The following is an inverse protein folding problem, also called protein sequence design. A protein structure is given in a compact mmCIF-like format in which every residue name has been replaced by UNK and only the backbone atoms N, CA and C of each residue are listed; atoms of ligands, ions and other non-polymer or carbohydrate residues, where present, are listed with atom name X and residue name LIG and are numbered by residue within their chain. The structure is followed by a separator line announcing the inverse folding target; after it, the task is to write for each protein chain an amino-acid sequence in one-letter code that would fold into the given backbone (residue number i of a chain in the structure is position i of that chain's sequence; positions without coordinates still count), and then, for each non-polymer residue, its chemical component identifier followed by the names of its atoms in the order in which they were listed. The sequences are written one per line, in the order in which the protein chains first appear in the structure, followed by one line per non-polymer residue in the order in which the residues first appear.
data_IF_685607390085
#
_entry.id   IF_685607390085
#
_cell.length_a   1.000
_cell.length_b   1.000
_cell.length_c   1.000
_cell.angle_alpha   90.00
_cell.angle_beta   90.00
_cell.angle_gamma   90.00
#
_symmetry.space_group_name_H-M   'P 1'
#
loop_
_entity.id
_entity.type
_entity.pdbx_description
1 polymer ?
#
# COMPACT_ATOMS: atom_id res chain seq x y z
N UNK A 1 48.26 0.64 20.11
CA UNK A 1 47.64 1.07 18.33
C UNK A 1 46.62 0.03 18.09
N UNK A 2 46.05 -0.36 19.19
CA UNK A 2 44.42 -0.55 19.08
C UNK A 2 43.12 -0.27 18.78
N UNK A 3 43.63 1.13 19.20
CA UNK A 3 42.15 1.76 19.56
C UNK A 3 41.41 2.30 17.76
N UNK A 4 42.05 2.37 16.98
CA UNK A 4 41.80 3.17 15.42
C UNK A 4 40.70 2.39 14.80
N UNK A 5 41.09 1.04 14.93
CA UNK A 5 40.42 0.12 14.45
C UNK A 5 38.46 -0.04 14.72
N UNK A 6 38.05 -0.06 15.61
CA UNK A 6 37.16 0.16 16.55
C UNK A 6 36.22 1.62 16.02
N UNK A 7 36.81 2.31 15.48
CA UNK A 7 36.39 3.43 15.45
C UNK A 7 35.56 3.33 13.60
N UNK A 8 36.34 2.68 12.39
CA UNK A 8 36.18 2.41 11.24
C UNK A 8 34.29 1.95 11.08
N UNK A 9 34.13 0.74 12.49
CA UNK A 9 33.45 -0.44 12.07
C UNK A 9 32.06 0.28 12.09
N UNK A 10 32.27 1.32 13.28
CA UNK A 10 30.73 2.28 13.12
C UNK A 10 30.25 2.98 12.33
N UNK A 11 31.10 3.31 11.23
CA UNK A 11 30.79 4.30 10.09
C UNK A 11 30.25 3.55 8.49
N UNK A 12 30.08 2.14 8.84
CA UNK A 12 29.47 1.48 8.07
C UNK A 12 27.79 1.26 8.80
N UNK A 13 27.01 2.49 8.82
CA UNK A 13 25.93 2.61 8.39
C UNK A 13 25.44 2.19 6.87
N UNK A 14 25.18 1.06 6.74
CA UNK A 14 24.77 0.36 5.31
C UNK A 14 23.47 1.51 4.95
N UNK A 15 23.54 2.28 3.81
CA UNK A 15 22.71 3.07 3.43
C UNK A 15 21.75 2.52 2.84
N UNK A 16 20.67 1.51 3.89
CA UNK A 16 19.68 0.94 2.94
C UNK A 16 18.78 1.54 2.27
N UNK A 17 19.19 1.65 0.97
CA UNK A 17 18.30 2.66 -0.22
C UNK A 17 17.00 1.99 0.42
N UNK A 18 16.38 3.13 0.80
CA UNK A 18 14.57 2.96 1.32
C UNK A 18 13.85 3.32 -0.35
N UNK A 19 13.56 2.21 -0.30
CA UNK A 19 11.85 2.58 -1.01
C UNK A 19 11.02 3.25 -0.74
N UNK A 20 10.47 3.79 -1.91
CA UNK A 20 9.02 5.11 -1.50
C UNK A 20 8.16 4.18 -1.56
N UNK A 21 7.33 4.36 -0.74
CA UNK A 21 5.99 3.60 -0.62
C UNK A 21 5.34 5.42 -1.14
N UNK A 22 4.43 5.34 -2.12
CA UNK A 22 3.72 6.22 -2.59
C UNK A 22 2.64 6.52 -2.01
N UNK A 23 2.40 7.65 -1.59
CA UNK A 23 1.22 7.87 -1.29
C UNK A 23 -0.35 7.19 -1.10
N UNK A 24 -1.11 7.30 -0.74
CA UNK A 24 -2.67 6.37 -1.45
C UNK A 24 -3.37 7.12 -2.78
N UNK A 25 -2.97 8.34 -3.15
CA UNK A 25 -3.79 8.81 -4.09
C UNK A 25 -3.28 8.21 -5.41
N UNK A 26 -1.58 7.54 -5.16
CA UNK A 26 -1.25 7.17 -6.31
C UNK A 26 -1.34 5.31 -6.68
N UNK A 27 -2.65 5.12 -5.89
CA UNK A 27 -2.67 3.59 -5.62
C UNK A 27 -4.28 3.60 -5.94
N UNK A 28 -4.71 2.65 -7.34
CA UNK A 28 -6.01 2.74 -7.33
C UNK A 28 -6.70 0.81 -6.80
N UNK A 29 -7.49 1.23 -6.06
CA UNK A 29 -7.57 -0.60 -5.66
C UNK A 29 -8.90 -0.75 -6.73
N UNK A 30 -8.61 -2.18 -6.84
CA UNK A 30 -9.63 -2.67 -8.23
C UNK A 30 -10.48 -4.07 -6.97
N UNK A 31 -11.82 -3.75 -6.73
CA UNK A 31 -12.24 -4.76 -6.45
C UNK A 31 -12.24 -6.24 -6.77
N UNK A 32 -12.55 -7.00 -5.81
CA UNK A 32 -13.16 -8.56 -6.77
C UNK A 32 -13.81 -8.56 -7.32
N UNK A 33 -14.68 -7.39 -6.98
CA UNK A 33 -15.95 -7.57 -8.38
C UNK A 33 -15.85 -6.89 -9.14
N UNK A 34 -14.18 -6.57 -9.76
CA UNK A 34 -13.92 -5.49 -10.44
C UNK A 34 -14.50 -4.18 -10.60
N UNK A 35 -14.61 -3.48 -9.43
CA UNK A 35 -15.31 -2.42 -9.51
C UNK A 35 -14.18 -1.52 -8.55
N UNK A 36 -14.05 -0.47 -9.94
CA UNK A 36 -13.17 0.83 -9.23
C UNK A 36 -13.91 1.97 -8.19
N UNK A 37 -13.10 2.88 -7.25
CA UNK A 37 -13.39 3.70 -6.63
C UNK A 37 -13.95 4.70 -7.17
N UNK A 38 -15.02 5.09 -6.30
CA UNK A 38 -16.21 6.18 -7.48
C UNK A 38 -15.09 7.71 -7.57
N UNK A 39 -15.15 7.63 -9.08
CA UNK A 39 -14.61 8.56 -9.81
C UNK A 39 -13.19 8.00 -10.58
N UNK A 40 -12.70 7.31 -10.39
CA UNK A 40 -11.58 6.40 -10.62
C UNK A 40 -12.03 5.79 -11.99
N UNK A 41 -10.86 5.32 -12.98
CA UNK A 41 -11.24 4.80 -14.17
C UNK A 41 -9.77 4.20 -14.45
N UNK A 42 -9.92 3.16 -15.68
CA UNK A 42 -8.46 3.01 -16.32
C UNK A 42 -8.04 3.93 -16.53
N UNK A 43 -8.16 4.88 -17.12
CA UNK A 43 -7.41 6.14 -17.70
C UNK A 43 -6.63 6.73 -16.30
N UNK A 44 -6.85 6.94 -15.20
CA UNK A 44 -6.04 7.26 -14.50
C UNK A 44 -4.78 6.33 -13.97
N UNK A 45 -4.45 4.90 -14.48
CA UNK A 45 -3.67 3.94 -14.43
C UNK A 45 -1.98 4.41 -14.94
N UNK A 46 -0.85 4.05 -14.15
CA UNK A 46 -0.12 4.59 -14.49
C UNK A 46 0.17 3.39 -15.64
N UNK A 47 0.29 3.78 -16.82
CA UNK A 47 1.17 3.37 -17.76
C UNK A 47 2.44 3.69 -18.10
N UNK A 48 3.00 2.49 -18.25
CA UNK A 48 4.22 1.91 -18.22
C UNK A 48 4.90 1.84 -19.73
N UNK A 49 6.00 1.99 -20.96
CA UNK A 49 6.23 1.24 -21.42
C UNK A 49 5.68 1.56 -22.80
N UNK A 50 4.52 2.69 -22.51
CA UNK A 50 3.94 3.18 -23.77
C UNK A 50 2.71 1.90 -24.44
N UNK A 51 2.84 0.71 -23.07
CA UNK A 51 2.06 -0.75 -23.38
C UNK A 51 0.59 -0.45 -22.52
N UNK A 52 -0.47 -1.34 -22.78
CA UNK A 52 -1.71 -0.92 -22.13
C UNK A 52 -1.04 -2.04 -20.50
N UNK A 53 -0.37 -2.04 -20.41
CA UNK A 53 0.28 -2.45 -18.73
C UNK A 53 0.65 -1.78 -18.28
N UNK A 54 -0.02 -2.24 -16.49
CA UNK A 54 0.10 -1.12 -15.40
C UNK A 54 0.80 -1.76 -14.17
N UNK A 55 1.66 -1.32 -13.51
CA UNK A 55 2.23 -1.99 -12.25
C UNK A 55 1.27 -2.29 -11.44
N UNK A 56 1.23 -3.11 -10.93
CA UNK A 56 0.72 -3.86 -9.73
C UNK A 56 0.69 -4.11 -9.03
N UNK A 57 0.12 -3.81 -7.20
CA UNK A 57 0.64 -4.40 -6.39
C UNK A 57 -0.35 -5.54 -5.99
N UNK A 58 -0.16 -6.86 -5.64
CA UNK A 58 -1.66 -8.04 -4.96
C UNK A 58 -0.65 -8.25 -3.45
N UNK A 59 -1.80 -7.86 -2.65
CA UNK A 59 -1.42 -8.32 -1.04
C UNK A 59 -2.54 -9.58 -0.85
N UNK A 60 -1.92 -11.06 -0.65
CA UNK A 60 -3.25 -11.88 -0.23
C UNK A 60 -2.86 -12.80 0.88
N UNK A 61 -3.98 -12.92 1.66
CA UNK A 61 -4.02 -14.16 2.85
C UNK A 61 -5.02 -15.08 2.22
N UNK A 62 -5.69 -15.03 1.35
CA UNK A 62 -6.72 -15.78 1.26
C UNK A 62 -6.29 -16.88 0.41
N UNK A 63 -5.60 -16.67 -0.35
CA UNK A 63 -5.10 -17.60 -1.40
C UNK A 63 -3.63 -18.76 -0.96
N UNK A 64 -2.85 -17.92 -0.07
CA UNK A 64 -1.57 -18.24 1.07
C UNK A 64 -1.99 -18.64 2.24
N UNK A 65 -3.26 -19.35 2.78
CA UNK A 65 -3.77 -19.56 3.67
C UNK A 65 -2.64 -19.92 4.69
N UNK A 66 -2.10 -19.23 5.76
CA UNK A 66 -1.37 -18.81 6.92
C UNK A 66 -0.42 -18.47 6.55
N UNK A 67 -0.24 -17.44 5.31
CA UNK A 67 0.78 -17.08 4.64
C UNK A 67 0.61 -15.29 4.52
N UNK A 68 1.14 -14.10 5.03
CA UNK A 68 1.17 -12.72 4.53
C UNK A 68 2.05 -12.95 3.43
N UNK A 69 1.35 -12.72 2.35
CA UNK A 69 1.59 -12.56 0.88
C UNK A 69 1.66 -11.56 0.12
N UNK A 70 2.83 -11.00 -0.39
CA UNK A 70 3.03 -9.46 -1.09
C UNK A 70 3.57 -10.00 -2.13
N UNK A 71 3.20 -9.45 -3.78
CA UNK A 71 3.85 -8.96 -5.04
C UNK A 71 3.46 -7.99 -5.82
N UNK A 72 4.65 -7.51 -6.42
CA UNK A 72 4.32 -6.67 -7.63
C UNK A 72 4.53 -7.68 -8.87
N UNK A 73 3.51 -7.02 -9.66
CA UNK A 73 2.97 -6.98 -11.07
C UNK A 73 2.70 -6.60 -11.42
N UNK A 74 1.70 -7.37 -12.99
CA UNK A 74 1.07 -6.45 -13.92
C UNK A 74 0.18 -6.45 -13.85
N UNK A 75 -0.72 -5.63 -14.00
CA UNK A 75 -1.99 -5.74 -14.40
C UNK A 75 -2.21 -5.11 -16.29
N UNK A 76 -3.51 -5.59 -16.94
CA UNK A 76 -3.89 -5.42 -18.18
C UNK A 76 -5.05 -5.60 -18.27
N UNK A 77 -5.95 -5.12 -19.12
CA UNK A 77 -7.42 -5.08 -19.40
C UNK A 77 -7.92 -6.02 -20.25
N UNK A 78 -9.12 -7.03 -19.93
CA UNK A 78 -9.18 -8.26 -21.19
C UNK A 78 -10.32 -7.69 -21.90
N UNK A 79 -10.76 -8.80 -23.15
CA UNK A 79 -11.61 -8.29 -23.92
C UNK A 79 -12.76 -7.78 -23.46
N UNK A 80 -13.11 -8.69 -22.51
CA UNK A 80 -14.67 -8.47 -21.16
C UNK A 80 -14.47 -7.28 -20.66
N UNK A 81 -13.50 -6.52 -20.96
CA UNK A 81 -13.39 -4.93 -19.80
C UNK A 81 -13.29 -5.41 -18.43
N UNK A 82 -12.44 -6.29 -17.98
CA UNK A 82 -11.99 -6.94 -16.80
C UNK A 82 -10.55 -6.40 -16.79
N UNK A 83 -10.09 -5.52 -15.54
CA UNK A 83 -8.57 -5.53 -15.26
C UNK A 83 -8.45 -6.57 -14.20
N UNK A 84 -7.37 -7.88 -14.93
CA UNK A 84 -6.88 -8.07 -14.62
C UNK A 84 -5.43 -7.90 -14.23
N UNK A 85 -4.23 -9.14 -13.43
CA UNK A 85 -3.07 -8.92 -13.24
C UNK A 85 -2.67 -10.59 -13.31
N UNK A 86 -1.41 -10.15 -13.80
CA UNK A 86 -0.23 -11.13 -13.58
C UNK A 86 0.50 -11.20 -12.24
N UNK A 87 0.67 -12.17 -11.56
CA UNK A 87 1.98 -11.70 -10.13
C UNK A 87 2.83 -12.44 -9.92
N UNK A 88 3.79 -13.25 -9.74
CA UNK A 88 4.72 -14.01 -9.62
C UNK A 88 4.13 -14.54 -7.81
N UNK A 89 3.52 -16.11 -7.72
CA UNK A 89 3.22 -16.46 -6.53
C UNK A 89 4.33 -16.96 -5.65
N UNK A 90 3.43 -17.41 -4.72
CA UNK A 90 4.74 -17.83 -3.39
C UNK A 90 5.63 -19.10 -3.69
N UNK A 91 4.92 -20.11 -4.30
CA UNK A 91 4.88 -21.72 -4.62
C UNK A 91 6.16 -21.38 -6.52
N UNK A 92 6.11 -20.48 -6.77
CA UNK A 92 7.16 -19.54 -8.12
C UNK A 92 6.45 -20.60 -8.64
N UNK A 93 4.89 -19.84 -8.98
CA UNK A 93 4.08 -20.42 -10.26
C UNK A 93 3.64 -18.76 -10.99
N UNK A 94 2.92 -18.59 -11.83
CA UNK A 94 2.43 -17.94 -12.54
C UNK A 94 1.10 -17.68 -12.29
N UNK A 95 0.35 -16.30 -11.43
CA UNK A 95 -1.09 -16.25 -11.12
C UNK A 95 -1.85 -14.86 -11.81
N UNK A 96 -2.97 -15.27 -12.45
CA UNK A 96 -3.33 -14.12 -12.72
C UNK A 96 -5.02 -14.19 -11.94
N UNK A 97 -4.74 -13.11 -11.51
CA UNK A 97 -5.70 -12.44 -10.61
C UNK A 97 -6.98 -11.30 -11.19
N UNK A 98 -8.07 -11.23 -11.14
CA UNK A 98 -9.05 -10.66 -11.84
C UNK A 98 -9.48 -9.81 -10.68
N UNK A 99 -9.52 -8.43 -9.91
CA UNK A 99 -9.81 -7.70 -9.18
C UNK A 99 -9.18 -8.11 -7.90
N UNK A 100 -9.10 -7.30 -6.36
CA UNK A 100 -8.97 -7.90 -5.30
C UNK A 100 -7.36 -7.38 -4.99
N UNK A 101 -6.62 -6.43 -6.13
CA UNK A 101 -5.11 -6.00 -6.13
C UNK A 101 -5.54 -4.68 -6.11
N UNK A 102 -4.59 -3.71 -6.12
CA UNK A 102 -3.84 -2.13 -6.10
C UNK A 102 -3.15 -2.07 -7.86
N UNK A 103 -3.66 -1.14 -8.42
CA UNK A 103 -2.71 -0.32 -9.75
C UNK A 103 -2.32 0.92 -9.39
N UNK A 104 -0.82 1.43 -9.74
CA UNK A 104 -0.45 2.01 -9.42
C UNK A 104 -1.28 3.23 -10.59
N UNK A 105 -1.19 4.23 -9.81
CA UNK A 105 -2.29 5.62 -10.90
C UNK A 105 -1.14 7.05 -10.82
N UNK A 106 -1.83 7.65 -11.84
CA UNK A 106 -1.34 8.87 -11.95
C UNK A 106 -2.05 10.20 -11.35
N UNK A 107 -2.10 10.54 -10.14
CA UNK A 107 -3.06 11.49 -9.37
C UNK A 107 -3.28 12.63 -10.78
N UNK A 108 -4.75 13.36 -10.24
CA UNK A 108 -4.97 14.26 -11.52
C UNK A 108 -3.93 15.50 -11.41
N UNK A 109 -3.18 15.80 -10.50
CA UNK A 109 -2.19 17.20 -10.58
C UNK A 109 -1.17 16.44 -11.18
N UNK A 110 -1.16 15.57 -11.14
CA UNK A 110 0.51 15.16 -12.37
C UNK A 110 -0.08 14.42 -13.49
N UNK A 111 -1.77 14.71 -13.77
CA UNK A 111 -2.11 14.09 -15.12
C UNK A 111 -1.35 14.83 -16.35
N UNK A 112 -0.42 13.84 -17.56
CA UNK A 112 -0.29 14.36 -18.61
C UNK A 112 1.67 14.78 -18.78
N UNK A 113 1.42 14.28 -17.06
CA UNK A 113 3.19 14.35 -17.16
C UNK A 113 4.10 13.04 -16.98
N UNK A 114 5.34 13.09 -16.86
CA UNK A 114 5.99 11.64 -16.74
C UNK A 114 6.32 11.40 -15.53
N UNK A 115 5.04 11.04 -14.53
CA UNK A 115 5.62 10.64 -12.91
C UNK A 115 6.33 9.78 -13.06
N UNK A 116 6.62 8.67 -13.28
CA UNK A 116 7.61 7.51 -13.44
C UNK A 116 8.58 7.48 -14.42
N UNK A 117 9.52 6.99 -13.91
CA UNK A 117 10.53 6.21 -15.30
C UNK A 117 11.55 5.14 -14.51
N UNK A 118 12.30 4.35 -15.84
CA UNK A 118 12.63 3.01 -15.13
C UNK A 118 14.35 3.18 -15.38
N UNK A 119 14.88 3.28 -13.90
CA UNK A 119 16.32 3.29 -13.93
C UNK A 119 17.00 1.82 -13.76
N UNK A 120 18.04 1.66 -14.03
CA UNK A 120 18.78 0.62 -13.72
C UNK A 120 19.11 0.13 -12.49
N UNK A 121 19.14 -1.27 -11.96
CA UNK A 121 19.49 -1.47 -10.68
C UNK A 121 20.65 -1.66 -10.24
N UNK A 122 21.41 -0.84 -11.48
CA UNK A 122 22.86 -0.53 -10.73
C UNK A 122 23.03 0.83 -10.66
N UNK A 123 22.31 1.63 -10.81
CA UNK A 123 22.35 3.27 -10.42
C UNK A 123 21.88 2.59 -8.85
N UNK A 124 21.16 1.92 -7.97
CA UNK A 124 20.71 1.67 -6.81
C UNK A 124 19.34 1.95 -6.64
N UNK A 125 18.56 1.68 -5.59
CA UNK A 125 17.32 1.58 -5.25
C UNK A 125 16.51 2.91 -4.97
N UNK A 126 17.45 4.02 -4.28
CA UNK A 126 17.40 4.83 -4.18
C UNK A 126 16.07 5.89 -4.69
N UNK A 127 15.16 6.41 -4.16
CA UNK A 127 14.01 7.18 -4.90
C UNK A 127 13.17 6.13 -5.49
N UNK A 128 12.93 4.83 -6.08
CA UNK A 128 12.41 3.85 -6.15
C UNK A 128 11.30 3.59 -5.45
N UNK A 129 9.73 3.28 -6.45
CA UNK A 129 8.76 2.80 -5.85
C UNK A 129 8.26 1.35 -5.27
N UNK A 130 8.07 0.99 -3.84
CA UNK A 130 8.12 -0.26 -3.87
C UNK A 130 7.22 -0.50 -2.05
N UNK A 131 7.71 -1.32 -1.55
CA UNK A 131 6.76 -1.60 -0.06
C UNK A 131 7.17 -2.75 0.51
N UNK A 132 7.10 -2.45 1.88
CA UNK A 132 8.08 -3.55 2.42
C UNK A 132 9.20 -3.99 1.91
N UNK A 133 10.44 -3.45 1.11
CA UNK A 133 11.63 -3.95 0.51
C UNK A 133 11.44 -4.70 -0.79
N UNK A 134 10.38 -5.43 -0.87
CA UNK A 134 9.95 -4.99 -2.71
C UNK A 134 10.10 -3.72 -3.10
N UNK A 135 10.27 -3.75 -4.85
CA UNK A 135 10.43 -3.09 -5.53
C UNK A 135 9.67 -3.43 -7.03
N UNK A 136 8.83 -2.64 -7.62
CA UNK A 136 8.24 -2.21 -8.95
C UNK A 136 9.55 -2.30 -9.80
N UNK A 137 9.40 -3.82 -10.33
CA UNK A 137 10.86 -4.31 -11.56
C UNK A 137 10.25 -4.44 -12.34
N UNK A 138 11.35 -4.13 -13.43
CA UNK A 138 11.26 -5.15 -14.80
C UNK A 138 12.37 -5.30 -15.30
N UNK A 139 12.65 -6.68 -16.19
CA UNK A 139 13.57 -7.55 -16.83
C UNK A 139 13.46 -7.08 -18.12
N UNK A 140 14.27 -7.00 -18.49
CA UNK A 140 14.72 -6.87 -20.08
C UNK A 140 15.83 -7.85 -20.61
N UNK A 141 15.51 -8.61 -21.11
CA UNK A 141 16.33 -10.05 -21.84
C UNK A 141 17.04 -9.88 -23.41
N UNK A 142 17.99 -10.76 -23.81
CA UNK A 142 18.50 -10.38 -24.64
C UNK A 142 17.63 -10.43 -25.63
N UNK A 143 16.74 -10.59 -26.16
CA UNK A 143 15.42 -10.84 -27.11
C UNK A 143 14.78 -9.56 -27.34
N UNK A 144 14.94 -9.00 -26.11
CA UNK A 144 14.33 -7.55 -25.74
C UNK A 144 12.68 -7.81 -25.33
N UNK A 145 12.63 -9.23 -24.35
CA UNK A 145 11.72 -9.29 -23.91
C UNK A 145 11.16 -8.85 -22.53
N UNK A 146 9.92 -8.29 -21.94
CA UNK A 146 9.88 -7.80 -20.95
C UNK A 146 9.27 -8.28 -19.88
N UNK A 147 9.62 -8.72 -18.80
CA UNK A 147 8.96 -9.29 -17.82
C UNK A 147 9.06 -8.21 -17.08
N UNK A 148 7.61 -7.99 -16.08
CA UNK A 148 7.31 -6.76 -14.60
C UNK A 148 7.49 -8.31 -13.32
N UNK A 149 7.62 -7.67 -12.57
CA UNK A 149 7.40 -8.17 -11.60
C UNK A 149 8.18 -7.38 -10.32
N UNK A 150 8.37 -8.18 -9.51
CA UNK A 150 8.83 -8.05 -7.99
C UNK A 150 10.62 -8.09 -7.95
N UNK A 151 11.27 -7.00 -6.92
CA UNK A 151 12.54 -7.31 -7.19
C UNK A 151 13.03 -6.29 -5.59
N UNK A 152 13.83 -7.80 -4.88
CA UNK A 152 14.49 -7.49 -3.74
C UNK A 152 15.97 -7.12 -4.08
N UNK A 153 15.89 -5.70 -3.60
CA UNK A 153 17.75 -5.28 -4.59
C UNK A 153 18.28 -5.46 -3.71
N UNK A 154 18.33 -5.83 -2.12
CA UNK A 154 19.39 -6.17 -1.41
C UNK A 154 20.00 -7.61 -1.70
N UNK A 155 18.79 -8.17 -1.91
CA UNK A 155 19.30 -9.86 -1.99
C UNK A 155 19.41 -9.80 -3.86
N UNK A 156 19.59 -8.86 -4.60
CA UNK A 156 19.64 -8.91 -6.28
C UNK A 156 18.70 -9.45 -6.90
N UNK A 157 17.29 -10.46 -6.55
CA UNK A 157 16.61 -11.12 -6.67
C UNK A 157 15.64 -10.75 -7.14
N UNK A 158 14.83 -11.11 -8.55
CA UNK A 158 14.06 -10.57 -9.46
C UNK A 158 12.74 -11.75 -9.45
N UNK A 159 11.87 -11.55 -9.13
CA UNK A 159 10.94 -12.71 -9.67
C UNK A 159 9.68 -12.04 -10.71
N UNK A 160 9.00 -12.48 -11.77
CA UNK A 160 8.13 -11.40 -12.29
C UNK A 160 7.55 -13.03 -12.98
N UNK A 161 6.42 -12.35 -14.02
CA UNK A 161 5.39 -12.81 -14.81
C UNK A 161 5.76 -12.02 -16.45
N UNK A 162 6.14 -12.90 -17.80
CA UNK A 162 5.91 -12.40 -18.98
C UNK A 162 4.79 -13.45 -19.57
N UNK A 163 4.18 -12.60 -20.57
CA UNK A 163 3.36 -12.98 -21.21
C UNK A 163 3.46 -13.93 -22.28
N UNK A 164 3.26 -14.91 -23.03
CA UNK A 164 3.48 -15.33 -23.86
C UNK A 164 1.66 -14.77 -25.05
N UNK A 165 2.72 -15.39 -26.50
CA UNK A 165 1.70 -14.62 -27.52
C UNK A 165 0.35 -15.04 -27.45
N UNK A 166 0.12 -16.62 -26.53
CA UNK A 166 -1.32 -16.89 -26.39
C UNK A 166 -1.71 -16.09 -25.07
N UNK A 167 -1.39 -15.35 -24.52
CA UNK A 167 -1.81 -14.80 -23.45
C UNK A 167 -1.66 -15.38 -22.41
N UNK A 168 -1.19 -16.82 -22.24
CA UNK A 168 0.08 -17.33 -20.64
C UNK A 168 0.32 -16.50 -19.87
N UNK A 169 0.87 -16.32 -18.88
CA UNK A 169 1.46 -16.05 -18.02
C UNK A 169 3.28 -17.37 -17.83
N UNK A 170 3.97 -16.56 -18.06
CA UNK A 170 5.37 -17.57 -17.35
C UNK A 170 6.15 -16.97 -16.58
N UNK A 171 6.53 -17.89 -15.41
CA UNK A 171 7.06 -16.75 -14.53
C UNK A 171 8.65 -16.64 -15.09
N UNK A 172 9.61 -15.75 -14.84
CA UNK A 172 10.93 -15.64 -14.90
C UNK A 172 11.36 -15.03 -13.58
N UNK A 173 12.54 -15.54 -13.49
CA UNK A 173 13.61 -15.21 -12.16
C UNK A 173 14.98 -15.06 -12.48
N UNK A 174 15.36 -13.63 -11.62
CA UNK A 174 16.62 -13.22 -12.17
C UNK A 174 17.53 -13.34 -11.04
N UNK A 175 18.86 -13.49 -10.55
CA UNK A 175 19.68 -13.66 -9.18
C UNK A 175 20.98 -13.10 -9.81
N UNK A 176 21.59 -12.34 -8.46
CA UNK A 176 22.93 -12.06 -8.98
C UNK A 176 23.56 -11.29 -9.78
N UNK A 177 24.46 -11.67 -10.80
CA UNK A 177 25.03 -10.90 -11.77
C UNK A 177 24.61 -10.11 -12.82
N UNK A 178 23.40 -11.50 -13.33
CA UNK A 178 22.66 -10.66 -14.31
C UNK A 178 21.57 -10.02 -13.62
N UNK A 179 21.20 -9.57 -12.79
CA UNK A 179 20.53 -8.80 -11.36
C UNK A 179 20.30 -7.00 -12.17
N UNK A 180 21.54 -6.91 -12.24
CA UNK A 180 22.14 -5.62 -12.01
C UNK A 180 22.25 -5.03 -13.43
N UNK A 181 22.33 -6.10 -14.54
CA UNK A 181 22.51 -6.34 -15.74
C UNK A 181 21.12 -5.46 -16.46
N UNK A 182 20.23 -6.91 -16.42
CA UNK A 182 18.87 -6.95 -16.92
C UNK A 182 17.60 -6.24 -16.26
N UNK A 183 17.61 -5.96 -14.85
CA UNK A 183 16.90 -5.34 -14.11
C UNK A 183 16.87 -3.74 -14.06
N UNK A 184 15.20 -3.34 -14.12
CA UNK A 184 15.22 -1.64 -14.15
C UNK A 184 14.17 -1.55 -12.78
N UNK A 185 14.28 -0.33 -12.04
CA UNK A 185 13.73 -0.02 -10.91
C UNK A 185 12.43 0.90 -11.16
N UNK A 186 11.62 0.68 -10.99
CA UNK A 186 10.53 1.74 -11.10
C UNK A 186 11.15 3.21 -10.00
N UNK A 187 11.06 4.52 -10.48
CA UNK A 187 12.00 5.70 -9.84
C UNK A 187 10.49 6.82 -10.05
N UNK A 188 10.01 7.01 -8.82
CA UNK A 188 9.75 8.28 -9.13
C UNK A 188 10.28 9.55 -9.34
N UNK A 189 9.54 10.64 -10.49
CA UNK A 189 9.78 11.90 -11.09
C UNK A 189 9.53 12.99 -10.04
N UNK A 190 8.14 12.80 -9.69
CA UNK A 190 7.99 13.88 -8.50
C UNK A 190 8.31 13.97 -7.20
N UNK A 191 8.85 14.90 -6.78
CA UNK A 191 9.17 15.29 -5.30
C UNK A 191 8.88 14.61 -4.34
N UNK A 192 9.02 13.09 -3.45
CA UNK A 192 8.12 12.39 -2.94
C UNK A 192 7.61 13.60 -1.49
N UNK A 193 8.65 14.69 -1.46
CA UNK A 193 8.24 15.85 -0.04
C UNK A 193 7.20 16.04 -0.17
N UNK A 194 6.77 17.04 -1.39
CA UNK A 194 5.34 17.65 -1.72
C UNK A 194 4.31 16.74 -1.21
N UNK A 195 4.41 15.19 -1.21
CA UNK A 195 3.26 14.32 -0.94
C UNK A 195 3.51 14.15 0.50
N UNK A 196 4.50 14.30 1.60
CA UNK A 196 4.45 13.82 3.30
C UNK A 196 3.66 14.85 3.70
N UNK A 197 4.51 16.38 3.40
CA UNK A 197 3.31 16.81 4.15
C UNK A 197 2.05 16.99 4.46
N UNK A 198 0.94 16.65 3.42
CA UNK A 198 -0.50 16.31 3.74
C UNK A 198 -1.05 15.64 4.43
N UNK A 199 0.17 14.61 4.15
CA UNK A 199 -0.15 13.42 5.70
C UNK A 199 1.40 13.21 7.12
N UNK A 200 2.22 14.54 7.01
CA UNK A 200 2.74 15.31 8.74
C UNK A 200 1.30 15.86 9.31
N UNK A 201 0.73 16.49 9.15
CA UNK A 201 -0.65 16.27 9.73
C UNK A 201 -1.53 15.37 9.92
N UNK A 202 -1.39 14.18 9.90
CA UNK A 202 -2.08 12.90 10.65
C UNK A 202 -0.88 12.04 11.13
N UNK A 203 0.44 11.86 11.51
CA UNK A 203 1.01 11.96 12.93
C UNK A 203 0.15 12.34 13.88
N UNK A 204 0.43 11.75 14.96
CA UNK A 204 -0.22 11.82 16.26
C UNK A 204 -0.11 13.36 16.56
N UNK A 205 -1.05 13.92 16.68
CA UNK A 205 -0.52 15.43 17.72
C UNK A 205 0.43 15.18 18.81
N UNK A 206 1.16 15.25 19.03
CA UNK A 206 2.60 14.85 19.82
C UNK A 206 2.18 14.41 21.52
N UNK A 207 0.65 15.45 21.55
CA UNK A 207 0.08 14.79 23.08
C UNK A 207 -1.33 14.79 22.73
N UNK A 208 -1.83 14.16 21.67
CA UNK A 208 -3.23 13.39 21.81
C UNK A 208 -3.56 12.86 22.74
N UNK A 209 -4.36 13.09 24.28
CA UNK A 209 -4.72 12.69 24.84
C UNK A 209 -6.12 11.85 24.74
N UNK A 210 -6.19 10.03 25.09
CA UNK A 210 -7.59 9.71 25.23
C UNK A 210 -8.05 10.42 25.79
N UNK A 211 -9.04 11.67 25.70
CA UNK A 211 -10.05 12.37 26.89
C UNK A 211 -11.19 11.14 27.36
N UNK A 212 -11.78 11.11 28.77
CA UNK A 212 -12.75 10.38 28.61
C UNK A 212 -13.72 11.38 28.23
N UNK A 213 -15.06 11.49 27.68
CA UNK A 213 -15.84 11.96 27.61
C UNK A 213 -16.34 13.00 28.59
N UNK A 214 -16.16 14.68 28.47
CA UNK A 214 -16.51 14.98 29.75
C UNK A 214 -18.16 14.69 29.73
N UNK A 215 -18.61 14.38 30.43
CA UNK A 215 -19.74 13.84 31.16
C UNK A 215 -21.08 15.44 31.05
N UNK A 216 -20.85 16.37 30.40
CA UNK A 216 -21.66 17.23 30.94
C UNK A 216 -21.29 18.72 29.74
N UNK A 217 -21.11 17.82 28.34
CA UNK A 217 -20.96 18.80 27.38
C UNK A 217 -22.32 18.83 26.39
N UNK A 218 -23.35 19.53 27.49
CA UNK A 218 -24.66 19.43 26.71
C UNK A 218 -24.75 20.35 25.52
N UNK A 219 -24.29 19.94 24.04
CA UNK A 219 -24.77 20.65 22.71
C UNK A 219 -26.32 21.04 23.25
N UNK A 220 -26.04 22.43 22.91
CA UNK A 220 -27.64 23.06 23.26
C UNK A 220 -28.17 22.56 22.07
N UNK A 221 -29.54 22.14 22.11
CA UNK A 221 -30.30 21.74 21.01
C UNK A 221 -30.53 19.89 21.10
N UNK A 222 -31.50 19.43 21.78
CA UNK A 222 -32.45 18.03 21.64
C UNK A 222 -31.72 17.22 22.53
N UNK A 223 -32.67 16.16 22.70
CA UNK A 223 -32.37 15.29 23.70
C UNK A 223 -31.82 13.73 22.86
N UNK A 224 -30.56 14.47 22.38
CA UNK A 224 -29.84 13.28 21.86
C UNK A 224 -28.70 13.09 22.47
N UNK A 225 -28.48 12.49 23.18
CA UNK A 225 -27.73 12.09 23.88
C UNK A 225 -26.01 10.83 22.73
N UNK A 226 -25.99 11.60 22.13
CA UNK A 226 -25.11 11.24 20.92
C UNK A 226 -23.61 10.80 21.74
N UNK A 227 -23.42 9.06 21.63
CA UNK A 227 -23.03 8.24 21.94
C UNK A 227 -22.17 8.14 21.19
N UNK A 228 -20.99 8.53 21.67
CA UNK A 228 -19.48 8.39 20.64
C UNK A 228 -18.82 6.73 20.91
N UNK A 229 -18.94 5.84 20.06
CA UNK A 229 -18.63 4.66 20.36
C UNK A 229 -17.50 4.57 19.33
N UNK A 230 -16.38 5.48 18.92
CA UNK A 230 -14.99 5.00 18.09
C UNK A 230 -14.33 5.61 19.25
N UNK A 231 -12.94 5.44 19.49
CA UNK A 231 -11.51 5.88 19.38
C UNK A 231 -11.82 7.50 19.51
N UNK A 232 -12.32 7.91 19.54
CA UNK A 232 -12.39 9.57 18.80
C UNK A 232 -11.55 10.31 19.79
N UNK A 233 -10.12 10.71 19.33
CA UNK A 233 -9.24 11.28 19.63
C UNK A 233 -9.02 13.09 19.56
N UNK A 234 -9.24 13.77 20.28
CA UNK A 234 -9.19 15.43 20.10
C UNK A 234 -7.82 15.91 19.95
N UNK A 235 -7.39 16.19 19.59
CA UNK A 235 -6.34 17.03 19.53
C UNK A 235 -6.45 18.45 20.49
N UNK A 236 -5.25 19.31 20.34
CA UNK A 236 -5.02 20.47 21.15
C UNK A 236 -6.04 21.60 20.53
N UNK A 237 -6.73 21.63 19.11
CA UNK A 237 -6.49 22.61 18.61
C UNK A 237 -8.66 22.14 18.59
N UNK A 238 -9.13 21.42 19.28
CA UNK A 238 -10.23 21.25 19.78
C UNK A 238 -10.62 19.90 18.29
N UNK A 239 -10.05 19.41 17.66
CA UNK A 239 -10.61 18.77 16.25
C UNK A 239 -10.58 17.34 16.61
N UNK A 240 -11.49 16.29 16.44
CA UNK A 240 -11.52 15.48 16.80
C UNK A 240 -11.02 14.12 15.48
N UNK A 241 -10.76 13.03 15.81
CA UNK A 241 -9.84 12.33 14.70
C UNK A 241 -11.10 10.62 14.89
N UNK A 242 -11.11 9.85 14.21
CA UNK A 242 -11.21 8.53 14.00
C UNK A 242 -10.12 7.99 14.11
N UNK A 243 -9.82 6.93 15.61
CA UNK A 243 -8.38 6.28 15.10
C UNK A 243 -9.14 4.77 14.84
N UNK A 244 -8.40 4.04 14.38
CA UNK A 244 -8.58 3.15 13.18
C UNK A 244 -7.12 2.06 13.08
N UNK A 245 -7.14 0.95 13.16
CA UNK A 245 -6.26 0.20 13.57
C UNK A 245 -6.00 -1.13 12.04
N UNK A 246 -5.08 -0.27 10.76
CA UNK A 246 -4.97 -1.43 9.51
C UNK A 246 -3.63 -1.66 9.80
N UNK A 247 -4.03 -2.88 9.59
CA UNK A 247 -2.71 -3.96 9.86
C UNK A 247 -1.23 -3.97 11.01
N UNK A 248 -2.13 -3.58 11.61
CA UNK A 248 -1.19 -3.45 13.15
C UNK A 248 -0.87 -1.75 13.54
N UNK A 249 -0.84 -0.97 12.75
CA UNK A 249 -0.30 0.18 12.36
C UNK A 249 -1.57 0.49 12.65
N UNK A 250 -1.31 2.36 13.26
CA UNK A 250 -2.33 3.11 14.09
C UNK A 250 -2.43 4.35 13.15
N UNK A 251 -3.58 4.78 12.73
CA UNK A 251 -4.46 5.66 11.77
C UNK A 251 -5.54 6.61 12.33
N UNK A 252 -5.25 7.57 11.99
CA UNK A 252 -6.11 8.82 12.66
C UNK A 252 -6.90 9.52 11.44
N UNK A 253 -8.22 9.50 11.31
CA UNK A 253 -8.77 10.39 10.27
C UNK A 253 -9.48 11.71 10.44
N UNK A 254 -9.98 12.23 9.71
CA UNK A 254 -10.79 13.39 10.74
C UNK A 254 -12.20 12.92 10.65
N UNK A 255 -13.02 13.35 12.26
CA UNK A 255 -14.55 12.87 12.71
C UNK A 255 -15.11 13.98 11.92
N UNK A 256 -16.04 13.37 10.75
CA UNK A 256 -17.26 14.28 10.52
C UNK A 256 -18.53 13.84 11.40
N UNK A 257 -18.67 15.01 12.41
CA UNK A 257 -19.43 15.02 13.17
C UNK A 257 -20.90 15.01 12.45
N UNK A 258 -21.12 15.56 11.42
CA UNK A 258 -22.56 15.56 10.34
C UNK A 258 -22.39 14.63 9.99
N UNK A 259 -21.55 14.25 8.88
CA UNK A 259 -22.04 12.19 8.61
C UNK A 259 -22.26 11.13 9.67
N UNK A 260 -21.68 11.61 10.90
CA UNK A 260 -22.39 10.50 12.05
C UNK A 260 -23.31 10.88 12.40
N UNK A 261 -23.74 11.92 12.17
CA UNK A 261 -25.10 12.81 12.43
C UNK A 261 -26.44 12.39 11.73
N UNK A 262 -25.77 11.83 10.29
CA UNK A 262 -26.80 10.81 9.41
C UNK A 262 -27.26 10.12 9.99
N UNK A 263 -26.63 9.07 10.86
CA UNK A 263 -26.57 7.60 11.28
C UNK A 263 -28.16 7.63 12.06
N UNK A 264 -28.30 6.92 12.18
CA UNK A 264 -29.85 6.50 12.72
C UNK A 264 -29.50 5.49 14.14
N UNK A 265 -30.25 5.78 14.76
CA UNK A 265 -29.81 4.87 16.27
C UNK A 265 -29.73 3.57 16.23
N UNK A 266 -30.46 2.80 15.25
CA UNK A 266 -30.09 1.28 15.16
C UNK A 266 -28.70 0.89 14.13
N UNK A 267 -28.30 2.22 13.42
CA UNK A 267 -27.03 1.63 12.63
C UNK A 267 -26.00 2.00 13.94
N UNK A 268 -26.23 3.17 14.63
CA UNK A 268 -25.05 3.23 15.86
C UNK A 268 -24.94 1.98 16.94
N UNK A 269 -26.54 1.64 17.22
CA UNK A 269 -26.41 0.21 18.07
C UNK A 269 -25.77 -0.78 17.24
N UNK A 270 -26.04 -0.89 16.09
CA UNK A 270 -25.02 -2.39 15.38
C UNK A 270 -23.90 -2.23 15.67
N UNK A 271 -23.43 -0.71 14.68
CA UNK A 271 -22.18 -0.60 15.08
C UNK A 271 -21.26 -0.86 16.51
N UNK A 272 -22.01 -1.06 17.44
CA UNK A 272 -21.41 -0.74 19.18
C UNK A 272 -21.63 -2.16 19.19
N UNK A 273 -22.87 -3.09 19.00
CA UNK A 273 -22.58 -4.74 18.94
C UNK A 273 -21.51 -5.35 17.85
N UNK A 274 -21.35 -4.97 17.28
CA UNK A 274 -20.09 -5.49 15.87
C UNK A 274 -18.93 -5.25 16.89
N UNK A 275 -18.56 -4.03 17.62
CA UNK A 275 -17.36 -3.61 17.98
C UNK A 275 -17.23 -4.68 18.96
N UNK A 276 -17.97 -4.94 20.22
CA UNK A 276 -18.35 -5.38 21.13
C UNK A 276 -17.75 -6.97 20.90
N UNK A 277 -18.17 -7.91 19.82
CA UNK A 277 -17.99 -8.66 19.55
C UNK A 277 -16.87 -8.89 19.16
N UNK A 278 -16.09 -8.26 18.45
CA UNK A 278 -14.45 -8.15 18.31
C UNK A 278 -13.55 -7.82 19.08
N UNK A 279 -13.78 -7.33 20.13
CA UNK A 279 -13.09 -7.31 21.22
C UNK A 279 -13.01 -8.12 22.47
N UNK A 280 -14.71 -9.16 21.68
CA UNK A 280 -14.90 -10.53 23.10
C UNK A 280 -13.88 -11.45 22.11
N UNK A 281 -14.42 -11.68 20.69
CA UNK A 281 -13.10 -12.62 20.28
C UNK A 281 -11.90 -11.75 20.22
N UNK A 282 -11.37 -10.87 20.45
CA UNK A 282 -9.98 -10.71 20.87
C UNK A 282 -9.48 -11.24 22.12
N UNK A 283 -9.71 -11.02 22.90
CA UNK A 283 -9.43 -11.28 24.61
C UNK A 283 -9.80 -12.65 24.36
N UNK A 284 -10.76 -13.57 24.04
CA UNK A 284 -10.53 -14.97 23.77
C UNK A 284 -9.48 -15.51 22.91
N UNK A 285 -9.14 -15.30 22.20
CA UNK A 285 -7.90 -16.13 21.32
C UNK A 285 -6.51 -15.32 21.88
N UNK A 286 -6.29 -14.18 23.03
CA UNK A 286 -5.45 -13.53 24.11
C UNK A 286 -5.30 -14.55 24.88
N UNK A 287 -6.44 -15.29 25.62
CA UNK A 287 -6.23 -15.93 26.76
C UNK A 287 -6.29 -17.25 26.12
N UNK A 288 -5.99 -18.10 24.82
CA UNK A 288 -5.95 -19.29 24.72
C UNK A 288 -4.65 -19.63 24.15
N UNK A 289 -3.78 -18.72 24.07
CA UNK A 289 -1.91 -18.54 24.11
C UNK A 289 -1.27 -18.19 25.10
N UNK A 290 -1.88 -18.99 26.46
CA UNK A 290 -1.25 -18.98 27.52
C UNK A 290 -1.89 -20.69 28.34
#
# INVERSE_FOLDING_TARGET
MLKLVSLLLSTLLVHRATAIWVNEDFWTSVSPSNQLPAGKTVADFARIDNQDIFPALWITRNRYPNEHFESFGFAFIRPDKRVCGWFAGLHAEAVEVCGGFRVLSVPERYRGQAVFEWVHASEGAAGTVGFNGHRIARRIDAQGNVTYGDAFHDEYSFLGVQTTPEGRGELVSERHGSYMQRVSLLKLKVNPKEHLDKFRSLRRPETASVLPPKQDEAVRGGPITMYIPVEVVRNERGELFERKIVDGRVFYYPFDVAAKRALTVQQVVQQHRAHKQHHEKRRRRQTKQV
#
